data_IF_800986780435
#
_entry.id   IF_800986780435
#
_cell.length_a   1.000
_cell.length_b   1.000
_cell.length_c   1.000
_cell.angle_alpha   90.00
_cell.angle_beta   90.00
_cell.angle_gamma   90.00
#
_symmetry.space_group_name_H-M   'P 1'
#
loop_
_entity.id
_entity.type
_entity.pdbx_description
1 polymer ?
#
# COMPACT_ATOMS: atom_id res chain seq x y z
N UNK A 1 4.90 46.54 9.79
CA UNK A 1 3.89 45.05 10.28
C UNK A 1 3.75 43.93 8.76
N UNK A 2 4.73 43.33 8.69
CA UNK A 2 4.91 42.03 7.56
C UNK A 2 4.37 40.63 8.58
N UNK A 3 2.99 40.71 8.40
CA UNK A 3 2.57 38.98 8.26
C UNK A 3 3.24 37.93 7.08
N UNK A 4 4.42 37.52 8.34
CA UNK A 4 5.06 36.15 7.02
C UNK A 4 4.09 35.19 7.17
N UNK A 5 3.81 34.96 5.65
CA UNK A 5 3.08 33.70 5.11
C UNK A 5 3.74 32.72 6.22
N UNK A 6 3.20 31.63 6.87
CA UNK A 6 3.27 30.71 7.63
C UNK A 6 3.01 29.55 6.47
N UNK A 7 3.86 29.51 5.52
CA UNK A 7 3.67 28.00 4.45
C UNK A 7 3.23 26.77 5.23
N UNK A 8 2.32 26.15 5.07
CA UNK A 8 2.55 25.01 6.39
C UNK A 8 3.61 24.28 5.93
N UNK A 9 4.06 24.20 7.27
CA UNK A 9 5.57 23.09 7.29
C UNK A 9 4.81 21.88 7.06
N UNK A 10 5.03 21.27 5.85
CA UNK A 10 5.01 19.74 5.43
C UNK A 10 5.91 18.87 6.12
N UNK A 11 4.82 18.62 6.95
CA UNK A 11 4.87 17.60 8.01
C UNK A 11 5.68 16.55 7.59
N UNK A 12 6.95 16.08 7.86
CA UNK A 12 7.68 15.13 7.08
C UNK A 12 7.47 14.09 7.97
N UNK A 13 7.25 12.71 6.80
CA UNK A 13 6.89 11.16 6.83
C UNK A 13 8.06 10.72 7.65
N UNK A 14 8.16 10.67 9.05
CA UNK A 14 9.48 9.98 10.11
C UNK A 14 9.23 8.49 9.76
N UNK A 15 10.56 7.73 9.18
CA UNK A 15 10.95 6.09 8.97
C UNK A 15 10.63 4.88 9.77
N UNK A 16 9.57 3.88 9.86
CA UNK A 16 9.76 3.57 11.18
C UNK A 16 10.07 2.18 10.58
N UNK A 17 10.25 1.29 9.54
CA UNK A 17 10.38 0.18 9.76
C UNK A 17 10.49 -0.11 8.02
N UNK A 18 11.97 -0.63 7.41
CA UNK A 18 12.27 -1.28 5.85
C UNK A 18 12.50 -2.47 6.39
N UNK A 19 12.17 -3.54 4.81
CA UNK A 19 12.76 -4.60 4.36
C UNK A 19 12.86 -4.72 3.11
N UNK A 20 13.64 -5.83 2.82
CA UNK A 20 14.28 -6.04 1.17
C UNK A 20 14.27 -7.49 1.27
N UNK A 21 13.82 -7.97 0.21
CA UNK A 21 13.91 -9.30 0.07
C UNK A 21 14.33 -9.57 -1.71
N UNK A 22 14.87 -11.07 -2.00
CA UNK A 22 14.65 -11.37 -3.14
C UNK A 22 13.50 -11.84 -3.57
N UNK A 23 13.11 -11.41 -5.04
CA UNK A 23 11.50 -11.48 -5.52
C UNK A 23 11.41 -12.97 -5.71
N UNK A 24 12.15 -13.84 -5.90
CA UNK A 24 11.85 -15.49 -6.28
C UNK A 24 11.75 -15.92 -4.76
N UNK A 25 12.75 -15.58 -3.48
CA UNK A 25 11.89 -16.18 -2.03
C UNK A 25 10.93 -15.61 -1.77
N UNK A 26 10.18 -14.13 -2.13
CA UNK A 26 9.10 -13.94 -1.24
C UNK A 26 8.35 -14.55 -2.10
N UNK A 27 8.03 -14.46 -3.66
CA UNK A 27 7.01 -15.80 -4.51
C UNK A 27 7.07 -16.72 -4.28
N UNK A 28 8.60 -17.82 -3.44
CA UNK A 28 8.26 -18.96 -3.39
C UNK A 28 7.18 -19.54 -2.36
N UNK A 29 6.48 -18.72 -1.91
CA UNK A 29 5.32 -19.44 -1.02
C UNK A 29 4.34 -17.52 -0.55
N UNK A 30 3.13 -18.57 -1.02
CA UNK A 30 2.08 -17.23 -0.57
C UNK A 30 2.24 -16.91 0.86
N UNK A 31 1.99 -17.45 2.25
CA UNK A 31 2.07 -17.46 3.29
C UNK A 31 2.90 -16.00 3.57
N UNK A 32 4.19 -15.86 2.94
CA UNK A 32 4.98 -14.74 3.66
C UNK A 32 3.99 -13.52 3.39
N UNK A 33 3.16 -13.35 2.68
CA UNK A 33 2.42 -12.18 2.76
C UNK A 33 1.87 -11.86 4.18
N UNK A 34 1.29 -12.89 4.60
CA UNK A 34 0.26 -13.28 6.02
C UNK A 34 1.70 -13.10 6.64
N UNK A 35 2.84 -13.38 6.84
CA UNK A 35 3.80 -13.69 7.99
C UNK A 35 4.56 -11.85 8.14
N UNK A 36 4.74 -11.17 6.78
CA UNK A 36 5.68 -10.01 6.75
C UNK A 36 4.75 -9.06 6.99
N UNK A 37 3.16 -9.35 6.78
CA UNK A 37 2.61 -7.92 7.38
C UNK A 37 1.84 -8.09 8.49
N UNK A 38 1.73 -9.17 9.02
CA UNK A 38 1.23 -9.67 10.56
C UNK A 38 2.99 -9.19 11.34
N UNK A 39 4.18 -9.70 10.98
CA UNK A 39 5.22 -8.96 11.72
C UNK A 39 5.57 -7.33 11.67
N UNK A 40 5.50 -6.92 10.76
CA UNK A 40 5.34 -5.06 10.64
C UNK A 40 4.62 -4.34 10.98
N UNK A 41 3.01 -5.09 11.25
CA UNK A 41 2.04 -4.49 11.72
C UNK A 41 2.30 -4.37 13.13
N UNK A 42 2.77 -5.80 13.81
CA UNK A 42 3.03 -5.53 15.23
C UNK A 42 4.09 -4.50 15.72
N UNK A 43 5.20 -4.40 14.90
CA UNK A 43 6.59 -3.84 15.09
C UNK A 43 6.21 -2.40 15.11
N UNK A 44 4.46 -2.01 14.10
CA UNK A 44 4.84 -0.17 13.93
C UNK A 44 3.97 0.07 15.18
N UNK A 45 2.69 -0.64 15.31
CA UNK A 45 1.36 -0.49 16.04
C UNK A 45 1.97 -0.33 17.76
N UNK A 46 3.27 -0.31 17.97
CA UNK A 46 3.63 -0.70 19.87
C UNK A 46 2.79 0.96 20.14
N UNK A 47 3.18 1.84 19.81
CA UNK A 47 2.84 3.33 19.96
C UNK A 47 1.90 3.61 19.85
N UNK A 48 0.59 3.38 19.30
CA UNK A 48 -0.57 3.68 18.48
C UNK A 48 -1.16 3.82 19.89
N UNK A 49 -2.62 4.56 19.84
CA UNK A 49 -3.49 4.86 20.95
C UNK A 49 -4.26 3.29 20.81
N UNK A 50 -4.35 2.37 19.97
CA UNK A 50 -5.14 1.35 20.17
C UNK A 50 -4.15 0.35 19.04
N UNK A 51 -3.25 -0.06 20.07
CA UNK A 51 -2.09 -1.16 19.17
C UNK A 51 -2.81 -2.20 18.28
N UNK A 52 -3.60 -2.74 19.25
CA UNK A 52 -4.48 -3.95 18.61
C UNK A 52 -5.22 -3.62 17.61
N UNK A 53 -6.08 -2.80 17.46
CA UNK A 53 -7.01 -2.51 16.51
C UNK A 53 -6.02 -1.71 15.24
N UNK A 54 -5.15 -1.27 15.64
CA UNK A 54 -4.08 -0.61 14.56
C UNK A 54 -3.35 -1.55 13.64
N UNK A 55 -2.91 -2.74 14.71
CA UNK A 55 -2.08 -3.69 14.13
C UNK A 55 -3.45 -4.58 13.13
N UNK A 56 -4.27 -4.70 13.63
CA UNK A 56 -5.01 -5.50 12.35
C UNK A 56 -5.60 -5.07 11.28
N UNK A 57 -5.95 -3.34 11.53
CA UNK A 57 -5.97 -2.85 10.39
C UNK A 57 -4.75 -2.75 9.45
N UNK A 58 -3.56 -2.14 9.87
CA UNK A 58 -2.62 -1.90 9.00
C UNK A 58 -2.02 -3.68 8.40
N UNK A 59 -2.16 -4.64 8.94
CA UNK A 59 -1.92 -6.41 8.37
C UNK A 59 -2.93 -6.50 7.50
N UNK A 60 -3.71 -6.39 7.55
CA UNK A 60 -5.06 -6.42 6.72
C UNK A 60 -4.62 -5.58 5.16
N UNK A 61 -4.37 -4.39 5.51
CA UNK A 61 -3.95 -3.63 4.20
C UNK A 61 -2.36 -3.78 3.47
N UNK A 62 -2.01 -4.09 4.58
CA UNK A 62 -0.41 -4.69 3.90
C UNK A 62 -0.43 -6.15 3.21
N UNK A 63 -1.44 -6.98 3.84
CA UNK A 63 -1.42 -8.22 3.55
C UNK A 63 -1.65 -7.76 1.99
N UNK A 64 -2.65 -7.37 1.51
CA UNK A 64 -3.44 -6.57 0.27
C UNK A 64 -2.38 -5.88 -0.50
N UNK A 65 -1.88 -5.69 -0.31
CA UNK A 65 -0.57 -4.57 -0.69
C UNK A 65 0.42 -5.67 -1.30
N UNK A 66 0.81 -6.75 -0.42
CA UNK A 66 1.28 -7.21 -0.83
C UNK A 66 1.60 -8.69 -1.92
N UNK A 67 -0.59 -8.56 -1.21
CA UNK A 67 -0.57 -10.03 -2.67
C UNK A 67 -0.54 -9.04 -3.90
N UNK A 68 -0.36 -7.83 -4.13
CA UNK A 68 -0.68 -6.95 -5.72
C UNK A 68 0.58 -7.69 -6.56
N UNK A 69 2.38 -7.40 -5.26
CA UNK A 69 3.32 -7.59 -5.60
C UNK A 69 3.42 -9.03 -6.17
N UNK A 70 2.43 -9.83 -5.02
CA UNK A 70 3.18 -11.50 -5.44
C UNK A 70 2.46 -12.05 -6.67
N UNK A 71 0.51 -11.80 -7.34
CA UNK A 71 0.39 -11.61 -7.98
C UNK A 71 0.74 -11.18 -9.64
N UNK A 72 1.35 -10.35 -9.49
CA UNK A 72 2.16 -10.20 -10.70
C UNK A 72 3.08 -9.99 -10.72
N UNK A 73 4.02 -10.62 -10.10
CA UNK A 73 6.02 -10.24 -9.82
C UNK A 73 6.12 -11.19 -10.75
N UNK A 74 7.47 -10.77 -11.24
CA UNK A 74 8.60 -11.45 -11.37
C UNK A 74 9.91 -11.86 -10.48
N UNK A 75 9.86 -13.41 -11.00
CA UNK A 75 10.77 -13.97 -9.69
C UNK A 75 12.47 -13.08 -9.66
N UNK A 76 12.64 -12.15 -11.28
CA UNK A 76 14.23 -11.60 -10.79
C UNK A 76 13.95 -10.21 -10.09
N UNK A 77 15.18 -9.72 -9.50
CA UNK A 77 15.06 -8.36 -8.54
C UNK A 77 14.44 -8.64 -7.38
N UNK A 78 14.19 -7.94 -6.73
CA UNK A 78 13.56 -6.96 -5.51
C UNK A 78 12.61 -6.35 -4.82
N UNK A 79 12.06 -7.12 -4.14
CA UNK A 79 11.05 -6.66 -3.50
C UNK A 79 11.42 -5.70 -2.27
N UNK A 80 10.73 -4.58 -1.92
CA UNK A 80 11.45 -3.60 -0.62
C UNK A 80 9.56 -3.26 -0.13
N UNK A 81 9.61 -2.69 1.02
CA UNK A 81 8.56 -2.28 1.31
C UNK A 81 9.24 -1.54 2.29
N UNK A 82 8.76 0.02 2.50
CA UNK A 82 9.41 0.83 3.45
C UNK A 82 7.95 1.64 4.33
N UNK A 83 7.87 1.63 5.62
CA UNK A 83 6.61 2.56 6.55
C UNK A 83 7.42 3.06 7.08
N UNK A 84 6.18 4.37 6.79
CA UNK A 84 6.79 5.62 7.66
C UNK A 84 5.77 6.51 8.33
N UNK A 85 5.88 7.15 8.62
CA UNK A 85 4.52 8.28 9.93
C UNK A 85 4.58 9.65 9.88
N UNK A 86 3.37 9.73 9.44
CA UNK A 86 3.11 11.24 9.93
C UNK A 86 1.98 11.75 10.85
N UNK A 87 1.81 11.34 11.94
CA UNK A 87 0.88 11.84 12.98
C UNK A 87 -0.08 10.38 12.28
N UNK A 88 -1.18 10.60 12.42
CA UNK A 88 -2.27 9.39 12.44
C UNK A 88 -2.41 8.74 11.03
N UNK A 89 -1.44 8.76 9.92
CA UNK A 89 -1.11 8.57 9.04
C UNK A 89 0.11 7.57 8.69
N UNK A 90 -0.04 6.35 8.57
CA UNK A 90 1.07 5.40 7.80
C UNK A 90 1.05 5.53 6.40
N UNK A 91 2.74 5.90 5.90
CA UNK A 91 2.86 6.01 3.98
C UNK A 91 3.58 4.40 3.89
N UNK A 92 2.91 3.42 3.40
CA UNK A 92 3.77 2.38 2.91
C UNK A 92 4.22 2.51 1.34
N UNK A 93 5.64 2.27 1.35
CA UNK A 93 6.02 2.68 -0.18
C UNK A 93 6.03 0.66 -0.53
N UNK A 94 5.39 0.59 -0.95
CA UNK A 94 6.02 -1.37 -1.91
C UNK A 94 6.49 -0.95 -3.30
N UNK A 95 7.83 -1.45 -3.74
CA UNK A 95 8.61 -1.47 -4.81
C UNK A 95 8.94 -2.68 -4.77
N UNK A 96 8.57 -2.58 -6.38
CA UNK A 96 8.49 -4.28 -6.87
C UNK A 96 9.04 -4.72 -8.24
N UNK A 97 9.75 -5.37 -8.91
CA UNK A 97 9.92 -5.57 -10.35
C UNK A 97 8.56 -5.61 -11.28
N UNK A 98 8.85 -4.69 -12.37
CA UNK A 98 7.35 -4.80 -12.90
C UNK A 98 7.58 -4.88 -14.42
N UNK A 99 7.57 -5.56 -14.63
CA UNK A 99 8.29 -6.15 -16.53
C UNK A 99 7.31 -4.99 -17.45
N UNK A 100 7.56 -4.43 -18.34
CA UNK A 100 6.95 -3.07 -19.09
C UNK A 100 5.76 -3.62 -19.69
N UNK A 101 5.49 -5.17 -19.48
CA UNK A 101 4.05 -5.35 -20.13
C UNK A 101 2.97 -5.04 -19.05
N UNK A 102 3.24 -4.95 -17.73
CA UNK A 102 2.63 -4.14 -16.92
C UNK A 102 2.23 -3.05 -16.23
N UNK A 103 2.87 -2.16 -16.61
CA UNK A 103 3.13 -0.99 -16.01
C UNK A 103 2.32 0.44 -16.59
N UNK A 104 1.21 -0.42 -17.21
CA UNK A 104 0.44 0.58 -18.03
C UNK A 104 -0.98 -0.06 -17.29
N UNK A 105 -0.91 -1.38 -17.14
CA UNK A 105 -2.07 -1.79 -15.80
C UNK A 105 -1.91 -1.19 -14.63
N UNK A 106 -0.64 -0.67 -13.92
CA UNK A 106 -0.38 -0.50 -12.85
C UNK A 106 -0.98 1.04 -12.55
N UNK A 107 -0.62 1.93 -13.57
CA UNK A 107 -1.11 3.23 -14.05
C UNK A 107 -2.87 3.44 -14.19
N UNK A 108 -2.98 2.63 -14.77
CA UNK A 108 -4.38 2.72 -15.01
C UNK A 108 -5.12 2.17 -13.42
N UNK A 109 -4.71 1.30 -12.64
CA UNK A 109 -5.49 0.88 -11.84
C UNK A 109 -5.52 1.53 -10.86
N UNK A 110 -4.13 2.50 -10.55
CA UNK A 110 -4.10 3.71 -9.62
C UNK A 110 -4.65 4.40 -9.91
N UNK A 111 -5.13 4.81 -11.31
CA UNK A 111 -5.68 6.40 -11.55
C UNK A 111 -7.27 5.89 -11.46
N UNK A 112 -7.94 4.96 -11.03
CA UNK A 112 -9.08 4.21 -11.12
C UNK A 112 -9.67 4.16 -9.93
N UNK A 113 -8.58 4.29 -8.67
CA UNK A 113 -9.02 4.22 -7.25
C UNK A 113 -9.08 5.46 -7.01
N UNK A 114 -8.84 6.84 -7.49
CA UNK A 114 -9.29 8.09 -7.55
C UNK A 114 -10.37 8.93 -8.98
N UNK A 115 -10.85 7.54 -8.95
CA UNK A 115 -12.04 8.38 -10.18
C UNK A 115 -13.05 8.26 -9.20
N UNK A 116 -14.38 8.91 -10.20
CA UNK A 116 -15.47 9.28 -9.27
C UNK A 116 -16.63 8.12 -8.87
N UNK A 117 -16.34 7.07 -10.41
CA UNK A 117 -16.76 6.07 -10.19
C UNK A 117 -15.81 4.88 -9.15
N UNK A 118 -15.45 4.96 -8.80
CA UNK A 118 -14.20 3.96 -7.85
C UNK A 118 -14.78 3.08 -7.33
N UNK A 119 -16.27 3.30 -6.41
CA UNK A 119 -16.65 2.36 -5.41
C UNK A 119 -17.67 1.82 -6.46
N UNK A 120 -18.42 2.40 -7.59
CA UNK A 120 -19.12 1.40 -8.88
C UNK A 120 -18.24 0.60 -9.21
N UNK A 121 -17.27 0.45 -9.69
CA UNK A 121 -16.08 -0.51 -10.08
C UNK A 121 -16.16 -1.68 -9.12
N UNK A 122 -16.02 -1.04 -7.78
CA UNK A 122 -15.40 -2.11 -6.85
C UNK A 122 -17.03 -2.70 -6.30
N UNK A 123 -17.75 -2.57 -6.58
CA UNK A 123 -19.16 -3.47 -6.20
C UNK A 123 -19.51 -4.40 -7.07
N UNK A 124 -19.14 -4.01 -9.03
CA UNK A 124 -19.07 -4.46 -9.82
C UNK A 124 -18.56 -5.52 -10.08
N UNK A 125 -17.04 -5.30 -9.46
CA UNK A 125 -15.98 -6.48 -9.58
C UNK A 125 -15.81 -6.95 -8.21
N UNK A 126 -16.56 -7.36 -6.99
CA UNK A 126 -16.80 -7.81 -6.40
C UNK A 126 -18.15 -9.11 -7.03
N UNK A 127 -18.83 -8.66 -7.54
CA UNK A 127 -19.99 -9.55 -8.13
C UNK A 127 -19.39 -10.60 -9.17
N UNK A 128 -18.17 -10.60 -9.28
CA UNK A 128 -17.55 -11.66 -10.24
C UNK A 128 -17.30 -12.63 -9.48
N UNK A 129 -17.54 -14.04 -9.91
CA UNK A 129 -16.85 -14.95 -9.06
C UNK A 129 -15.33 -15.49 -9.13
N UNK A 130 -14.72 -14.76 -9.35
CA UNK A 130 -13.24 -14.74 -9.99
C UNK A 130 -12.25 -14.31 -8.73
N UNK A 131 -11.15 -14.84 -8.11
CA UNK A 131 -10.10 -14.22 -6.88
C UNK A 131 -9.78 -12.57 -7.15
N UNK A 132 -9.85 -12.30 -6.41
CA UNK A 132 -10.06 -10.99 -6.66
C UNK A 132 -8.80 -10.63 -7.75
N UNK A 133 -8.91 -9.18 -9.01
CA UNK A 133 -7.99 -8.85 -9.24
C UNK A 133 -6.76 -7.72 -8.86
N UNK A 134 -5.92 -7.47 -9.44
CA UNK A 134 -5.11 -6.76 -8.76
C UNK A 134 -5.46 -4.87 -8.94
N UNK A 135 -6.61 -4.68 -9.82
CA UNK A 135 -7.17 -3.53 -9.26
C UNK A 135 -8.35 -3.70 -8.26
N UNK A 136 -8.90 -4.56 -7.98
CA UNK A 136 -9.96 -4.72 -7.02
C UNK A 136 -9.30 -4.30 -5.54
N UNK A 137 -8.23 -5.24 -5.56
CA UNK A 137 -7.37 -4.66 -4.30
C UNK A 137 -6.89 -2.98 -4.12
N UNK A 138 -6.23 -2.80 -5.02
CA UNK A 138 -6.11 -1.32 -5.02
C UNK A 138 -7.77 -0.60 -4.80
N UNK A 139 -8.68 -0.84 -5.02
CA UNK A 139 -9.65 -0.30 -5.11
C UNK A 139 -10.76 -0.57 -3.20
N UNK A 140 -10.19 -1.52 -2.98
CA UNK A 140 -11.03 -2.04 -1.42
C UNK A 140 -9.67 -1.35 -0.88
N UNK A 141 -8.39 -1.26 -0.64
CA UNK A 141 -7.23 0.09 -0.23
C UNK A 141 -8.12 1.28 0.20
N UNK A 142 -8.53 1.32 -1.48
CA UNK A 142 -8.68 3.07 -1.24
C UNK A 142 -10.22 3.49 -0.75
N UNK A 143 -11.21 2.31 -0.87
CA UNK A 143 -12.70 2.80 -0.53
C UNK A 143 -12.43 2.56 1.29
N UNK A 144 -12.25 1.13 1.90
CA UNK A 144 -12.26 0.78 2.64
C UNK A 144 -11.71 0.90 3.98
N UNK A 145 -10.71 1.23 3.49
CA UNK A 145 -9.26 2.22 4.47
C UNK A 145 -9.06 3.36 4.44
N UNK A 146 -9.44 4.19 3.28
CA UNK A 146 -9.65 5.63 2.91
C UNK A 146 -8.30 5.71 2.39
N UNK A 147 -7.77 4.91 1.94
CA UNK A 147 -6.28 5.10 1.43
C UNK A 147 -5.97 5.69 0.45
N UNK A 148 -5.36 6.68 0.45
CA UNK A 148 -4.74 7.86 -0.76
C UNK A 148 -3.19 6.73 -1.12
N UNK A 149 -3.76 6.45 -2.95
CA UNK A 149 -3.26 5.50 -3.26
C UNK A 149 -2.25 6.19 -4.49
N UNK A 150 -0.79 6.20 -4.92
CA UNK A 150 0.24 6.82 -5.77
C UNK A 150 0.92 5.87 -6.48
N UNK A 151 1.89 5.85 -7.46
CA UNK A 151 2.09 5.46 -8.21
C UNK A 151 3.63 6.19 -8.41
N UNK A 152 4.64 5.96 -8.16
CA UNK A 152 6.03 6.15 -8.64
C UNK A 152 6.95 5.63 -9.40
N UNK A 153 7.40 5.84 -10.58
CA UNK A 153 8.43 5.12 -11.80
C UNK A 153 9.58 5.90 -11.40
N UNK A 154 10.56 5.47 -10.13
CA UNK A 154 11.65 6.35 -10.69
C UNK A 154 13.42 5.46 -11.50
N UNK A 155 13.17 4.42 -11.50
CA UNK A 155 14.07 3.61 -12.44
C UNK A 155 13.48 2.42 -12.71
N UNK A 156 13.29 1.71 -14.11
CA UNK A 156 12.75 0.90 -14.39
C UNK A 156 13.92 -0.56 -14.03
N UNK A 157 13.92 -1.44 -14.31
CA UNK A 157 12.85 -2.39 -14.22
C UNK A 157 11.33 -2.36 -13.38
N UNK A 158 11.61 -1.29 -12.09
CA UNK A 158 10.67 -1.58 -10.77
C UNK A 158 9.54 0.22 -10.71
N UNK A 159 8.31 -0.29 -10.01
CA UNK A 159 7.63 0.56 -10.08
C UNK A 159 7.38 0.43 -8.29
N UNK A 160 7.01 2.03 -7.75
CA UNK A 160 6.92 1.73 -6.30
C UNK A 160 5.24 2.21 -6.23
N UNK A 161 4.35 1.13 -5.54
CA UNK A 161 2.88 1.47 -4.96
C UNK A 161 3.31 2.11 -3.41
N UNK A 162 2.72 3.67 -3.87
CA UNK A 162 2.85 4.31 -1.85
C UNK A 162 1.54 4.23 -1.78
N UNK A 163 0.80 3.96 -0.67
CA UNK A 163 -0.57 3.85 -0.17
C UNK A 163 -0.03 4.83 1.33
N UNK A 164 -1.25 5.88 1.35
CA UNK A 164 -1.19 6.45 3.08
C UNK A 164 -2.17 6.38 3.28
N UNK A 165 -2.27 5.69 4.58
CA UNK A 165 -3.37 4.65 5.63
C UNK A 165 -3.52 5.45 6.69
N UNK A 166 -4.71 6.38 6.62
CA UNK A 166 -5.36 7.15 7.67
C UNK A 166 -5.72 6.40 8.97
N UNK A 167 -4.73 5.03 9.50
CA UNK A 167 -5.57 4.20 10.42
C UNK A 167 -5.86 4.65 11.70
N UNK A 168 -5.52 6.02 12.56
CA UNK A 168 -5.81 6.08 14.00
C UNK A 168 -7.03 6.87 13.91
N UNK A 169 -7.68 7.19 12.66
CA UNK A 169 -8.96 7.92 12.54
C UNK A 169 -10.19 7.27 12.00
N UNK A 170 -9.72 5.87 11.65
CA UNK A 170 -10.64 5.04 11.10
C UNK A 170 -11.88 4.72 12.31
N UNK A 171 -12.67 5.94 12.97
CA UNK A 171 -13.89 5.51 13.45
C UNK A 171 -15.18 4.77 13.15
N UNK A 172 -15.17 3.68 13.78
CA UNK A 172 -16.85 2.96 13.20
C UNK A 172 -17.81 3.30 13.35
#
# INVERSE_FOLDING_TARGET
MNAAHRQPTETKFEPLLQFEMEMGTFLSDWHHCDQLSTYMARMISHNRTDPLRHSNFFSSALNELLEVSFRGGSPEGRIGCAVYRQGPKERVKLSFPCPPGQRQFFREAVARTNANDAYARYLDALSTDLAPSREVVLLDLAINFDAEIRLEEQDPPSITIVVDLPLEGIVS
#
